data_IF_774981525259
#
_entry.id   IF_774981525259
#
_cell.length_a   1.000
_cell.length_b   1.000
_cell.length_c   1.000
_cell.angle_alpha   90.00
_cell.angle_beta   90.00
_cell.angle_gamma   90.00
#
_symmetry.space_group_name_H-M   'P 1'
#
loop_
_entity.id
_entity.type
_entity.pdbx_description
1 polymer ?
#
# COMPACT_ATOMS: atom_id res chain seq x y z
N UNK A 1 4.07 -5.64 12.46
CA UNK A 1 4.54 -3.91 12.19
C UNK A 1 3.64 -4.00 10.61
N UNK A 2 3.38 -3.30 9.56
CA UNK A 2 2.87 -3.06 9.05
C UNK A 2 3.87 -1.97 7.90
N UNK A 3 3.60 -2.12 6.67
CA UNK A 3 4.96 -1.42 5.63
C UNK A 3 4.02 0.59 6.07
N UNK A 4 4.60 0.98 5.89
CA UNK A 4 4.46 2.60 5.85
C UNK A 4 3.71 2.71 4.73
N UNK A 5 3.82 2.62 3.62
CA UNK A 5 3.53 2.90 2.19
C UNK A 5 2.10 1.84 1.78
N UNK A 6 2.34 0.82 2.50
CA UNK A 6 0.81 -0.24 2.56
C UNK A 6 -0.41 0.38 3.55
N UNK A 7 -0.02 0.90 4.37
CA UNK A 7 -1.22 1.81 5.82
C UNK A 7 -0.98 3.12 5.20
N UNK A 8 -0.54 4.00 4.08
CA UNK A 8 -0.88 5.10 3.79
C UNK A 8 -1.22 4.78 2.29
N UNK A 9 -1.15 3.88 1.52
CA UNK A 9 -2.21 3.91 0.08
C UNK A 9 -1.72 2.08 -0.15
N UNK A 10 -3.20 1.23 0.80
CA UNK A 10 -3.14 -0.22 0.45
C UNK A 10 -3.05 -0.84 -0.88
N UNK A 11 -4.02 0.57 -2.07
CA UNK A 11 -4.65 0.52 -3.40
C UNK A 11 -2.80 0.36 -4.67
N UNK A 12 -1.97 1.39 -3.94
CA UNK A 12 -0.98 1.20 -5.19
C UNK A 12 0.56 0.06 -4.49
N UNK A 13 -0.02 -0.25 -3.10
CA UNK A 13 0.86 -0.69 -2.21
C UNK A 13 0.87 -2.21 -1.66
N UNK A 14 -0.18 -2.96 -2.37
CA UNK A 14 -0.83 -3.95 -2.18
C UNK A 14 0.07 -5.35 -1.99
N UNK A 15 1.05 -5.60 -2.81
CA UNK A 15 2.22 -6.01 -3.10
C UNK A 15 3.23 -5.99 -1.34
N UNK A 16 2.79 -5.32 -0.44
CA UNK A 16 3.62 -5.04 0.59
C UNK A 16 2.81 -5.62 2.20
N UNK A 17 1.64 -5.94 1.81
CA UNK A 17 0.89 -6.90 2.89
C UNK A 17 1.50 -7.59 3.09
N UNK A 18 1.77 -8.77 2.63
CA UNK A 18 2.39 -9.56 2.74
C UNK A 18 3.75 -10.43 3.37
N UNK A 19 4.10 -8.88 3.60
CA UNK A 19 5.62 -8.53 4.40
C UNK A 19 5.28 -8.80 5.87
N UNK A 20 6.02 -9.94 6.71
CA UNK A 20 6.13 -9.96 7.87
C UNK A 20 7.38 -9.34 8.66
N UNK A 21 6.87 -8.14 8.50
CA UNK A 21 7.87 -6.80 9.73
C UNK A 21 7.56 -7.28 11.00
N UNK A 22 8.22 -8.39 11.50
CA UNK A 22 8.36 -8.63 13.24
C UNK A 22 9.16 -7.57 14.03
N UNK A 23 10.12 -6.86 13.28
CA UNK A 23 10.61 -6.35 14.25
C UNK A 23 10.87 -4.33 13.49
N UNK A 24 11.12 -3.81 13.49
CA UNK A 24 11.40 -2.51 13.00
C UNK A 24 12.86 -2.31 12.76
N UNK A 25 14.08 -3.23 12.67
CA UNK A 25 14.61 -3.24 11.74
C UNK A 25 13.99 -4.14 10.58
N UNK A 26 13.32 -4.86 10.26
CA UNK A 26 12.80 -5.72 9.30
C UNK A 26 11.91 -4.31 8.26
N UNK A 27 10.90 -3.78 9.09
CA UNK A 27 10.56 -2.05 8.49
C UNK A 27 11.54 -1.82 7.78
N UNK A 28 12.41 -1.33 8.03
CA UNK A 28 13.57 -0.73 7.54
C UNK A 28 14.09 -0.96 6.58
N UNK A 29 14.66 -2.24 6.67
CA UNK A 29 15.42 -3.38 5.68
C UNK A 29 14.37 -3.29 4.25
N UNK A 30 12.70 -3.64 4.82
CA UNK A 30 12.09 -3.59 4.01
C UNK A 30 11.77 -2.36 3.29
N UNK A 31 11.64 -1.08 3.49
CA UNK A 31 11.76 0.06 3.16
C UNK A 31 13.41 0.37 1.95
N UNK A 32 14.05 -0.09 2.54
CA UNK A 32 15.86 -0.16 1.82
C UNK A 32 15.78 -0.75 0.55
N UNK A 33 14.54 -1.91 1.04
CA UNK A 33 14.71 -3.05 -0.65
C UNK A 33 13.43 -3.00 -1.80
N UNK A 34 12.52 -2.22 -1.28
CA UNK A 34 11.26 -2.29 -1.74
C UNK A 34 10.89 -0.47 -1.80
N UNK A 35 10.91 0.12 -1.47
CA UNK A 35 10.91 1.71 -1.56
C UNK A 35 11.98 2.92 -1.81
N UNK A 36 13.28 2.53 -2.37
CA UNK A 36 14.31 2.88 -2.77
C UNK A 36 14.80 2.91 -4.11
N UNK A 37 14.38 4.10 -4.81
CA UNK A 37 14.72 3.93 -5.78
C UNK A 37 15.64 5.31 -6.14
N UNK A 38 16.62 4.80 -6.78
CA UNK A 38 17.48 6.10 -7.04
C UNK A 38 17.45 6.74 -8.05
N UNK A 39 17.10 6.55 -9.66
CA UNK A 39 16.57 6.83 -10.32
C UNK A 39 15.27 7.89 -10.72
N UNK A 40 15.08 8.59 -9.62
CA UNK A 40 14.02 9.32 -9.43
C UNK A 40 14.40 10.58 -8.89
N UNK A 41 13.46 12.04 -9.25
CA UNK A 41 13.83 12.85 -8.79
C UNK A 41 12.62 13.16 -7.51
N UNK A 42 13.28 13.55 -6.45
CA UNK A 42 12.51 13.89 -4.97
C UNK A 42 11.63 14.52 -5.24
N UNK A 43 11.09 15.89 -6.15
CA UNK A 43 10.47 17.02 -6.01
C UNK A 43 9.13 16.23 -6.95
N UNK A 44 9.33 15.83 -7.82
CA UNK A 44 8.61 16.03 -9.19
C UNK A 44 8.43 14.65 -9.61
N UNK A 45 9.05 13.45 -9.04
CA UNK A 45 9.08 11.85 -9.85
C UNK A 45 9.31 11.65 -10.82
N UNK A 46 10.20 12.52 -11.60
CA UNK A 46 10.62 12.22 -12.97
C UNK A 46 11.55 10.83 -12.22
N UNK A 47 11.05 9.93 -13.78
CA UNK A 47 12.74 8.84 -13.86
C UNK A 47 13.36 9.42 -14.93
N UNK A 48 14.98 9.80 -14.95
CA UNK A 48 15.57 9.92 -15.44
C UNK A 48 16.23 8.52 -16.38
N UNK A 49 15.67 8.47 -18.06
CA UNK A 49 16.06 7.35 -18.72
C UNK A 49 17.63 7.83 -18.98
N UNK A 50 18.41 8.72 -18.45
CA UNK A 50 18.99 9.18 -19.38
C UNK A 50 20.57 9.05 -18.06
N UNK A 51 21.66 9.14 -18.55
CA UNK A 51 22.82 9.13 -17.10
C UNK A 51 22.60 10.69 -16.22
N UNK A 52 21.79 11.59 -16.32
CA UNK A 52 21.15 12.54 -15.92
C UNK A 52 21.14 12.40 -14.60
N UNK A 53 22.03 12.45 -13.83
CA UNK A 53 21.42 12.28 -11.98
C UNK A 53 19.94 13.16 -11.79
N UNK A 54 19.25 12.19 -11.05
CA UNK A 54 18.03 13.24 -10.09
C UNK A 54 18.32 14.60 -9.86
N UNK A 55 19.82 14.53 -9.46
CA UNK A 55 19.64 15.78 -8.79
C UNK A 55 19.72 17.21 -9.90
N UNK A 56 20.57 16.77 -10.98
CA UNK A 56 21.14 17.21 -12.26
C UNK A 56 19.48 17.93 -12.93
N UNK A 57 18.06 17.15 -12.83
CA UNK A 57 17.03 17.38 -13.37
C UNK A 57 16.16 17.73 -12.47
N UNK A 58 16.11 17.90 -10.94
CA UNK A 58 16.26 19.34 -9.73
C UNK A 58 16.45 20.31 -9.90
N UNK A 59 17.78 20.42 -10.59
CA UNK A 59 18.28 21.87 -10.72
C UNK A 59 17.81 22.34 -11.95
N UNK A 60 17.63 21.80 -12.81
CA UNK A 60 16.97 22.03 -14.39
C UNK A 60 15.72 23.16 -14.21
N UNK A 61 15.17 23.76 -14.83
CA UNK A 61 13.97 24.84 -14.96
C UNK A 61 12.88 23.64 -15.20
N UNK A 62 13.00 22.67 -15.72
CA UNK A 62 11.95 21.66 -15.68
C UNK A 62 11.43 20.86 -14.74
N UNK A 63 11.84 21.01 -13.81
CA UNK A 63 11.08 20.57 -12.66
C UNK A 63 9.91 21.38 -11.80
N UNK A 64 8.88 20.54 -12.37
CA UNK A 64 7.56 21.31 -11.87
C UNK A 64 7.33 20.27 -10.39
N UNK A 65 7.11 21.28 -9.09
CA UNK A 65 6.77 20.67 -8.07
C UNK A 65 5.12 20.02 -8.20
N UNK A 66 4.94 18.77 -9.06
CA UNK A 66 3.84 18.50 -9.18
C UNK A 66 3.52 17.86 -7.52
N UNK A 67 2.21 17.64 -7.16
CA UNK A 67 1.64 16.47 -5.98
C UNK A 67 1.81 15.10 -6.57
N UNK A 68 3.09 14.92 -6.44
CA UNK A 68 3.58 13.36 -6.47
C UNK A 68 3.62 12.57 -5.01
N UNK A 69 2.43 11.46 -5.39
CA UNK A 69 2.88 10.61 -4.17
C UNK A 69 3.22 10.17 -4.15
N UNK A 70 4.69 10.43 -2.98
CA UNK A 70 6.02 9.68 -3.09
C UNK A 70 6.06 8.21 -3.10
N UNK A 71 6.19 7.86 -3.97
CA UNK A 71 6.40 5.97 -3.69
C UNK A 71 7.83 5.60 -3.37
N UNK A 72 9.12 6.33 -2.92
CA UNK A 72 10.12 5.89 -2.89
C UNK A 72 10.07 7.24 -1.59
N UNK A 73 11.94 6.55 -0.86
CA UNK A 73 12.28 7.28 0.20
C UNK A 73 14.05 7.48 -0.52
N UNK A 74 14.40 9.07 -0.37
CA UNK A 74 15.59 9.65 -0.31
C UNK A 74 16.55 9.19 0.35
N UNK A 75 17.51 9.19 0.33
CA UNK A 75 19.08 8.81 0.25
C UNK A 75 19.25 9.31 1.89
N UNK A 76 18.82 10.59 1.94
CA UNK A 76 18.70 11.52 3.17
C UNK A 76 17.65 11.41 4.33
N UNK A 77 16.67 10.93 4.01
CA UNK A 77 15.57 10.29 4.82
C UNK A 77 15.87 8.35 5.29
N UNK A 78 16.57 7.78 4.64
CA UNK A 78 16.91 6.53 4.76
C UNK A 78 18.14 6.76 5.72
N UNK A 79 19.32 7.70 5.60
CA UNK A 79 20.06 8.19 6.84
C UNK A 79 19.66 8.88 8.01
N UNK A 80 18.21 9.26 8.26
CA UNK A 80 17.48 9.45 9.14
C UNK A 80 16.87 8.34 10.03
N UNK A 81 16.59 7.49 9.13
CA UNK A 81 16.31 5.98 9.44
C UNK A 81 16.51 5.29 10.28
N UNK A 82 18.24 5.08 9.91
CA UNK A 82 19.04 4.29 10.55
C UNK A 82 19.32 5.27 12.04
N UNK A 83 19.54 6.80 12.17
CA UNK A 83 19.85 7.04 13.45
C UNK A 83 18.61 6.84 14.68
N UNK A 84 17.79 6.54 14.19
CA UNK A 84 16.76 6.16 15.69
C UNK A 84 16.62 5.40 16.53
N UNK A 85 16.74 5.09 17.81
CA UNK A 85 16.81 4.11 18.24
C UNK A 85 16.70 4.03 19.42
N UNK A 86 15.20 5.62 19.54
CA UNK A 86 15.21 5.33 21.21
C UNK A 86 13.59 5.60 21.47
N UNK A 87 12.70 4.71 22.63
CA UNK A 87 11.67 4.26 22.45
C UNK A 87 11.37 2.78 22.45
N UNK A 88 9.82 2.94 22.41
CA UNK A 88 9.48 1.04 22.09
C UNK A 88 9.33 1.42 20.93
N UNK A 89 9.45 0.06 20.17
CA UNK A 89 8.80 -0.26 18.66
C UNK A 89 7.88 0.23 18.28
N UNK A 90 6.50 1.09 18.86
CA UNK A 90 5.38 1.05 17.85
C UNK A 90 5.87 2.93 17.79
N UNK A 91 6.80 3.54 18.93
CA UNK A 91 7.15 5.13 18.89
C UNK A 91 7.81 4.82 17.45
N UNK A 92 8.82 3.64 17.82
CA UNK A 92 10.07 4.09 16.44
C UNK A 92 9.63 3.86 14.86
N UNK A 93 8.28 2.87 15.17
CA UNK A 93 7.32 2.90 13.60
C UNK A 93 6.78 3.88 13.37
N UNK A 94 6.15 5.25 14.42
CA UNK A 94 5.48 6.05 14.05
C UNK A 94 6.92 7.21 13.69
N UNK A 95 7.47 7.05 14.46
CA UNK A 95 8.97 8.22 14.20
C UNK A 95 9.67 7.64 12.36
N UNK A 96 9.65 6.29 11.94
CA UNK A 96 9.57 5.90 10.61
C UNK A 96 9.03 7.16 9.68
N UNK A 97 7.16 6.75 10.23
CA UNK A 97 6.26 7.69 10.07
C UNK A 97 6.26 8.82 9.27
N UNK A 98 6.37 9.77 10.63
CA UNK A 98 7.13 11.37 10.71
C UNK A 98 8.29 11.36 9.35
N UNK A 99 8.74 10.43 9.15
CA UNK A 99 10.09 10.88 8.37
C UNK A 99 9.93 10.53 6.71
N UNK A 100 8.82 9.83 6.68
CA UNK A 100 8.40 9.07 4.87
C UNK A 100 6.98 9.89 4.69
N UNK A 101 6.30 10.50 5.45
CA UNK A 101 5.17 11.37 5.21
C UNK A 101 5.09 12.65 6.47
N UNK A 102 5.64 13.36 6.64
CA UNK A 102 5.61 14.23 7.75
C UNK A 102 4.24 15.22 7.10
N UNK A 103 3.56 15.18 6.34
CA UNK A 103 2.39 15.84 6.11
C UNK A 103 1.13 14.97 6.14
N UNK A 104 0.87 13.76 6.27
CA UNK A 104 0.00 12.81 6.10
C UNK A 104 0.10 12.58 7.67
N UNK A 105 -1.71 12.32 7.88
CA UNK A 105 -2.29 12.11 9.27
C UNK A 105 -1.47 10.32 9.63
N UNK A 106 -0.58 9.99 10.81
CA UNK A 106 -0.12 8.79 10.89
C UNK A 106 -2.48 7.84 11.25
N UNK A 107 -1.83 6.40 10.98
CA UNK A 107 -2.57 5.67 10.98
C UNK A 107 -2.48 5.47 12.58
N UNK A 108 -4.13 4.72 13.00
CA UNK A 108 -4.16 4.37 14.16
C UNK A 108 -3.47 3.34 15.01
N UNK A 109 -3.07 2.55 14.13
CA UNK A 109 -2.15 1.36 14.31
C UNK A 109 -1.10 1.36 13.55
N UNK A 110 -0.14 1.24 14.17
CA UNK A 110 1.35 0.33 13.19
C UNK A 110 1.51 -1.26 12.97
N UNK A 111 0.49 -1.91 13.07
CA UNK A 111 0.54 -3.45 12.66
C UNK A 111 -0.76 -3.75 11.68
N UNK A 112 -0.26 -4.65 11.31
CA UNK A 112 -1.30 -5.43 10.00
C UNK A 112 -2.20 -5.71 10.91
N UNK A 113 -4.13 -5.60 10.10
CA UNK A 113 -4.44 -5.80 10.97
C UNK A 113 -4.95 -7.78 10.81
N UNK A 114 -5.01 -7.91 11.79
CA UNK A 114 -5.20 -9.39 12.02
C UNK A 114 -6.62 -9.72 11.91
N UNK A 115 -6.78 -10.20 10.52
CA UNK A 115 -7.86 -11.06 10.53
C UNK A 115 -7.81 -12.83 10.88
N UNK A 116 -9.00 -12.78 12.13
CA UNK A 116 -9.18 -14.16 12.58
C UNK A 116 -9.38 -14.84 11.70
N UNK A 117 -9.29 -16.41 11.85
CA UNK A 117 -9.94 -17.69 11.76
C UNK A 117 -10.98 -17.46 11.23
N UNK A 118 -12.24 -17.18 12.58
CA UNK A 118 -13.58 -17.40 12.31
C UNK A 118 -13.83 -15.73 11.41
N UNK A 119 -13.04 -14.73 11.32
CA UNK A 119 -13.47 -13.62 10.27
C UNK A 119 -13.66 -14.83 8.45
N UNK A 120 -12.05 -15.10 8.42
CA UNK A 120 -11.84 -15.49 7.09
C UNK A 120 -12.96 -16.61 7.32
N UNK A 121 -13.52 -17.50 7.74
CA UNK A 121 -14.58 -18.78 7.62
C UNK A 121 -15.67 -18.08 7.55
N UNK A 122 -16.27 -17.03 8.08
CA UNK A 122 -17.47 -16.83 8.02
C UNK A 122 -17.03 -15.61 6.67
N UNK A 123 -16.41 -14.78 6.52
CA UNK A 123 -16.35 -14.62 4.85
C UNK A 123 -16.04 -15.32 3.33
N UNK A 124 -15.85 -16.73 4.17
CA UNK A 124 -15.96 -17.55 3.01
C UNK A 124 -17.12 -18.24 2.64
N UNK A 125 -17.52 -18.41 3.83
CA UNK A 125 -19.13 -19.05 4.05
C UNK A 125 -20.11 -17.79 3.16
N UNK A 126 -19.83 -16.69 3.59
CA UNK A 126 -20.82 -15.62 2.76
C UNK A 126 -20.42 -15.37 1.54
N UNK A 127 -19.36 -15.56 0.72
CA UNK A 127 -19.03 -15.37 -0.24
C UNK A 127 -19.34 -16.86 -1.13
N UNK A 128 -19.44 -17.57 -0.57
CA UNK A 128 -19.76 -18.85 -1.23
C UNK A 128 -21.13 -19.04 -1.51
N UNK A 129 -22.22 -18.51 -0.69
CA UNK A 129 -23.41 -18.89 -0.66
C UNK A 129 -23.86 -16.94 -1.42
N UNK A 130 -23.42 -16.16 -1.22
CA UNK A 130 -23.37 -14.78 -2.09
C UNK A 130 -23.12 -14.47 -3.39
N UNK A 131 -22.01 -14.78 -3.21
CA UNK A 131 -21.01 -14.34 -4.39
C UNK A 131 -21.53 -14.84 -5.71
N UNK A 132 -22.55 -15.52 -6.12
CA UNK A 132 -23.30 -15.64 -7.54
C UNK A 132 -23.94 -14.45 -7.20
N UNK A 133 -24.95 -13.79 -6.52
CA UNK A 133 -25.88 -12.86 -6.40
C UNK A 133 -24.73 -11.29 -6.81
N UNK A 134 -23.96 -10.96 -5.60
CA UNK A 134 -23.04 -10.29 -6.12
C UNK A 134 -22.57 -9.75 -7.67
N UNK A 135 -22.69 -11.22 -8.09
CA UNK A 135 -21.91 -11.27 -9.47
C UNK A 135 -23.11 -10.61 -10.65
N UNK A 136 -23.79 -11.64 -10.61
CA UNK A 136 -25.30 -11.40 -10.90
C UNK A 136 -25.78 -9.37 -10.98
N UNK A 137 -26.30 -9.26 -9.80
CA UNK A 137 -26.66 -7.86 -9.47
C UNK A 137 -25.56 -6.97 -9.92
N UNK A 138 -24.01 -7.23 -10.37
CA UNK A 138 -23.23 -5.81 -10.63
C UNK A 138 -23.07 -6.40 -12.26
N UNK A 139 -23.97 -6.63 -12.88
CA UNK A 139 -23.70 -7.10 -14.34
C UNK A 139 -21.86 -7.66 -14.48
N UNK A 140 -21.42 -8.22 -13.92
CA UNK A 140 -19.93 -8.35 -13.95
C UNK A 140 -19.76 -9.48 -15.24
N UNK A 141 -21.05 -10.28 -15.63
CA UNK A 141 -20.49 -11.24 -16.77
C UNK A 141 -19.95 -10.81 -18.24
N UNK A 142 -20.66 -9.71 -18.71
CA UNK A 142 -20.81 -9.38 -20.51
C UNK A 142 -19.30 -8.29 -19.98
N UNK A 143 -18.48 -8.46 -21.05
CA UNK A 143 -17.72 -7.98 -22.34
C UNK A 143 -16.75 -9.30 -22.76
N UNK A 144 -17.42 -8.94 -23.96
CA UNK A 144 -15.93 -9.88 -24.75
C UNK A 144 -15.38 -8.58 -25.66
N UNK A 145 -14.08 -9.46 -25.61
CA UNK A 145 -13.08 -8.87 -26.38
C UNK A 145 -11.62 -8.18 -26.02
N UNK A 146 -11.03 -8.66 -24.61
CA UNK A 146 -9.80 -7.85 -24.67
C UNK A 146 -9.38 -8.86 -22.87
N UNK A 147 -7.84 -9.33 -23.31
CA UNK A 147 -7.07 -10.18 -22.52
C UNK A 147 -7.65 -10.88 -21.15
N UNK A 148 -7.91 -11.81 -21.50
CA UNK A 148 -8.96 -13.19 -20.39
C UNK A 148 -7.91 -13.15 -19.34
N UNK A 149 -7.08 -12.77 -19.09
CA UNK A 149 -6.16 -12.93 -17.83
C UNK A 149 -6.29 -11.61 -16.47
N UNK A 150 -5.88 -10.12 -17.93
CA UNK A 150 -6.23 -9.25 -16.96
C UNK A 150 -7.65 -8.37 -16.82
N UNK A 151 -8.47 -9.12 -17.68
CA UNK A 151 -9.70 -8.89 -17.29
C UNK A 151 -10.37 -10.14 -16.22
N UNK A 152 -9.86 -10.94 -16.32
CA UNK A 152 -10.63 -11.72 -15.08
C UNK A 152 -9.69 -11.44 -13.58
N UNK A 153 -8.26 -10.99 -13.87
CA UNK A 153 -8.18 -10.57 -12.42
C UNK A 153 -8.98 -9.25 -12.48
N UNK A 154 -9.22 -8.24 -12.85
CA UNK A 154 -9.82 -7.30 -12.55
C UNK A 154 -11.57 -7.29 -11.90
N UNK A 155 -11.91 -8.26 -12.74
CA UNK A 155 -12.91 -8.93 -12.29
C UNK A 155 -13.45 -9.81 -10.86
N UNK A 156 -12.31 -10.65 -10.91
CA UNK A 156 -12.42 -11.00 -9.59
C UNK A 156 -12.01 -10.32 -8.40
N UNK A 157 -11.16 -9.32 -8.35
CA UNK A 157 -10.57 -7.79 -7.46
C UNK A 157 -11.86 -7.07 -7.05
N UNK A 158 -12.86 -7.10 -8.26
CA UNK A 158 -14.21 -6.17 -7.63
C UNK A 158 -15.37 -7.36 -7.39
N UNK A 159 -15.52 -8.33 -7.65
CA UNK A 159 -16.15 -9.34 -6.68
C UNK A 159 -16.04 -9.35 -5.59
N UNK A 160 -14.62 -9.69 -4.93
CA UNK A 160 -13.78 -9.94 -3.99
C UNK A 160 -14.63 -8.55 -3.28
N UNK A 161 -13.86 -7.29 -3.66
CA UNK A 161 -14.10 -6.22 -2.95
C UNK A 161 -16.07 -5.56 -2.45
N UNK A 162 -16.64 -6.28 -3.44
CA UNK A 162 -18.15 -6.04 -3.68
C UNK A 162 -18.82 -6.85 -2.30
N UNK A 163 -18.23 -8.20 -2.29
CA UNK A 163 -18.29 -9.32 -1.33
C UNK A 163 -17.92 -8.85 0.28
N UNK A 164 -16.82 -8.39 0.42
CA UNK A 164 -16.38 -7.86 1.63
C UNK A 164 -16.85 -7.14 2.20
N UNK A 165 -17.45 -5.88 0.92
CA UNK A 165 -18.13 -4.44 1.59
C UNK A 165 -19.31 -5.05 2.06
N UNK A 166 -20.40 -6.04 1.30
CA UNK A 166 -21.54 -6.37 1.96
C UNK A 166 -21.50 -7.42 3.11
N UNK A 167 -20.44 -8.30 3.18
CA UNK A 167 -20.28 -8.74 4.28
C UNK A 167 -19.71 -8.03 5.55
N UNK A 168 -19.06 -7.30 5.82
CA UNK A 168 -18.53 -6.25 6.31
C UNK A 168 -19.63 -5.48 7.35
N UNK A 169 -20.46 -4.74 6.08
CA UNK A 169 -21.93 -4.04 7.29
C UNK A 169 -22.62 -5.11 7.58
N UNK A 170 -22.97 -6.53 7.12
CA UNK A 170 -24.05 -7.00 8.19
C UNK A 170 -23.41 -7.65 8.96
N UNK A 171 -22.04 -8.02 9.37
CA UNK A 171 -21.50 -8.01 10.47
C UNK A 171 -21.50 -6.91 11.43
N UNK A 172 -21.05 -5.36 11.18
CA UNK A 172 -21.34 -4.36 11.40
C UNK A 172 -22.43 -4.15 12.14
N UNK A 173 -23.88 -4.78 11.95
CA UNK A 173 -25.25 -4.08 12.52
C UNK A 173 -25.28 -5.37 13.01
N UNK A 174 -24.79 -6.47 12.87
CA UNK A 174 -24.79 -7.56 13.82
C UNK A 174 -23.97 -7.62 15.64
N UNK A 175 -22.97 -6.74 15.63
CA UNK A 175 -22.18 -6.63 17.13
C UNK A 175 -22.94 -4.95 17.56
#
# INVERSE_FOLDING_TARGET
FACPFWKNDPAHFKGCSCFRLKRIRDVEQHLKRKHSDHSHCERCGHVSRTTQSSADHCRSSGCSSRPFRRRWISESRKRMLVRRSRGSPEKQWYAIWDIIFPRETPPSSPYVEEVSSEELSSFRGFFVNHGPDVVQQNGLLESPGLDVVTQTRRFLERVVSLAYDAWSAIRAMGA
#
